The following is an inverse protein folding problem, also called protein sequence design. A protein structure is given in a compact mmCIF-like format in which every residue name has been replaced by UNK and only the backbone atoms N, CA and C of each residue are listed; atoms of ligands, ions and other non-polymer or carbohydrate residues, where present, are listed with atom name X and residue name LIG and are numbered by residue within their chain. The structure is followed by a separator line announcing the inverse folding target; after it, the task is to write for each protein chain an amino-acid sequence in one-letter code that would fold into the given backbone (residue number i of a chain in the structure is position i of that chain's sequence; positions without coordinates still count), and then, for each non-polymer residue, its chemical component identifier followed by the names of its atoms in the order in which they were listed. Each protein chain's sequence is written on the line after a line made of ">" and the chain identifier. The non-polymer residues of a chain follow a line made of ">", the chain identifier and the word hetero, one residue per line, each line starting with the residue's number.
data_IF_229880038041
#
_entry.id   IF_229880038041
#
_cell.length_a   1.000
_cell.length_b   1.000
_cell.length_c   1.000
_cell.angle_alpha   90.00
_cell.angle_beta   90.00
_cell.angle_gamma   90.00
#
_symmetry.space_group_name_H-M   'P 1'
#
loop_
_entity.id
_entity.type
_entity.pdbx_description
1 polymer ?
#
# COMPACT_ATOMS: atom_id res chain seq x y z
N UNK A 1 -11.52 8.81 -6.33
CA UNK A 1 -10.76 9.79 -6.85
C UNK A 1 -9.57 8.95 -7.66
N UNK A 2 -9.39 8.83 -8.68
CA UNK A 2 -8.31 8.09 -9.27
C UNK A 2 -7.59 8.87 -9.73
N UNK A 3 -6.61 9.40 -9.22
CA UNK A 3 -5.38 10.84 -9.93
C UNK A 3 -4.53 9.83 -10.04
N UNK A 4 -3.62 8.80 -9.56
CA UNK A 4 -2.72 8.11 -10.10
C UNK A 4 -3.07 7.47 -11.31
N UNK A 5 -3.95 6.65 -11.13
CA UNK A 5 -4.61 5.65 -11.43
C UNK A 5 -4.58 6.12 -13.46
N UNK A 6 -5.49 7.84 -13.30
CA UNK A 6 -6.10 8.45 -14.79
C UNK A 6 -4.69 8.49 -15.34
N UNK A 7 -3.82 9.07 -14.19
CA UNK A 7 -2.43 9.41 -15.27
C UNK A 7 -1.72 8.27 -15.99
N UNK A 8 -1.67 7.23 -15.71
CA UNK A 8 -0.95 6.19 -16.15
C UNK A 8 -2.09 5.14 -17.24
N UNK A 9 -3.25 5.90 -17.43
CA UNK A 9 -3.97 5.08 -17.95
C UNK A 9 -4.59 3.51 -17.63
N UNK A 10 -4.51 3.62 -16.40
CA UNK A 10 -4.56 1.85 -15.57
C UNK A 10 -5.69 2.00 -14.78
N UNK A 11 -6.22 1.03 -15.73
CA UNK A 11 -7.88 0.37 -14.71
C UNK A 11 -6.96 0.04 -13.53
N UNK A 12 -7.78 0.07 -11.72
CA UNK A 12 -7.69 -0.79 -11.11
C UNK A 12 -8.04 -2.61 -11.04
N UNK A 13 -8.78 -2.52 -11.81
CA UNK A 13 -9.23 -3.99 -12.05
C UNK A 13 -8.52 -5.00 -12.39
N UNK A 14 -7.57 -4.29 -13.96
CA UNK A 14 -6.72 -4.68 -14.65
C UNK A 14 -5.03 -4.82 -13.93
N UNK A 15 -5.07 -3.88 -13.07
CA UNK A 15 -4.00 -4.20 -11.97
C UNK A 15 -3.97 -5.43 -10.87
N UNK A 16 -5.36 -5.10 -10.49
CA UNK A 16 -5.66 -6.54 -9.40
C UNK A 16 -5.36 -8.05 -10.53
N UNK A 17 -5.94 -7.97 -11.55
CA UNK A 17 -6.29 -9.16 -11.95
C UNK A 17 -4.69 -9.69 -12.50
N UNK A 18 -3.88 -8.56 -13.33
CA UNK A 18 -2.44 -8.93 -13.61
C UNK A 18 -1.32 -9.23 -12.54
N UNK A 19 -1.48 -8.80 -10.97
CA UNK A 19 -0.81 -9.03 -10.23
C UNK A 19 -0.93 -10.11 -9.05
N UNK A 20 -2.80 -10.15 -9.40
CA UNK A 20 -2.78 -11.97 -9.05
C UNK A 20 -2.33 -12.93 -10.08
N UNK A 21 -2.71 -12.67 -11.46
CA UNK A 21 -1.84 -14.08 -11.97
C UNK A 21 -0.38 -13.84 -11.58
N UNK A 22 0.33 -12.63 -11.42
CA UNK A 22 1.36 -13.08 -10.85
C UNK A 22 1.92 -13.67 -9.76
N UNK A 23 1.50 -13.08 -8.66
CA UNK A 23 1.93 -13.62 -7.60
C UNK A 23 1.72 -15.61 -8.09
N UNK A 24 0.46 -16.05 -8.49
CA UNK A 24 -0.10 -17.42 -8.56
C UNK A 24 1.43 -18.30 -9.22
N UNK A 25 2.28 -17.25 -9.92
CA UNK A 25 3.36 -17.97 -10.93
C UNK A 25 4.41 -17.95 -9.40
N UNK A 26 4.50 -17.44 -7.76
CA UNK A 26 5.13 -17.63 -7.06
C UNK A 26 4.78 -18.15 -5.52
N UNK A 27 3.58 -17.86 -5.66
CA UNK A 27 2.96 -18.47 -4.33
C UNK A 27 1.47 -19.02 -4.41
N UNK A 28 1.28 -20.13 -3.17
CA UNK A 28 -0.37 -20.55 -3.14
C UNK A 28 -0.79 -20.00 -1.70
N UNK A 29 -0.36 -18.72 -1.37
CA UNK A 29 -0.56 -18.69 -0.02
C UNK A 29 -2.18 -17.54 -0.50
N UNK A 30 -3.28 -17.92 0.75
CA UNK A 30 -4.62 -16.88 0.36
C UNK A 30 -3.77 -15.61 0.36
N UNK A 31 -4.99 -14.78 -1.22
CA UNK A 31 -4.81 -13.92 -1.70
C UNK A 31 -6.03 -12.92 -1.36
N UNK A 32 -5.91 -11.89 -0.17
CA UNK A 32 -7.46 -11.16 0.40
C UNK A 32 -6.97 -9.85 -0.50
N UNK A 33 -8.04 -8.91 -1.51
CA UNK A 33 -7.51 -8.12 -1.64
C UNK A 33 -9.25 -7.01 -1.11
N UNK A 34 -8.34 -5.77 -0.79
CA UNK A 34 -9.27 -4.88 -0.28
C UNK A 34 -9.56 -3.50 -0.92
N UNK A 35 -10.79 -3.31 -1.56
CA UNK A 35 -11.28 -2.62 -2.25
C UNK A 35 -11.44 -1.16 -1.22
N UNK A 36 -10.45 -0.02 -2.03
CA UNK A 36 -11.25 1.27 -1.44
C UNK A 36 -12.51 1.54 -1.16
N UNK A 37 -12.80 1.47 -0.20
CA UNK A 37 -14.61 2.08 0.24
C UNK A 37 -15.33 3.12 -0.75
N UNK A 38 -14.39 4.00 -1.50
CA UNK A 38 -15.77 5.10 -2.26
C UNK A 38 -15.48 4.72 -3.53
N UNK A 39 -14.50 3.38 -3.82
CA UNK A 39 -14.58 2.59 -5.38
C UNK A 39 -15.41 1.91 -5.41
N UNK A 40 -16.82 2.56 -5.23
CA UNK A 40 -18.45 1.48 -5.78
C UNK A 40 -17.90 0.15 -7.16
N UNK A 41 -17.44 0.58 -8.24
CA UNK A 41 -16.46 -0.28 -8.88
C UNK A 41 -15.66 -1.01 -8.90
N UNK A 42 -15.07 -0.84 -8.49
CA UNK A 42 -14.11 -1.62 -7.99
C UNK A 42 -14.18 -2.86 -6.85
N UNK A 43 -15.28 -2.44 -6.07
CA UNK A 43 -15.68 -3.51 -5.07
C UNK A 43 -16.62 -4.31 -5.64
N UNK A 44 -17.39 -3.84 -7.09
CA UNK A 44 -18.28 -4.89 -7.51
C UNK A 44 -17.61 -5.49 -8.09
N UNK A 45 -16.54 -5.12 -8.91
CA UNK A 45 -15.82 -6.02 -9.84
C UNK A 45 -14.83 -7.74 -8.86
N UNK A 46 -14.75 -7.08 -7.46
CA UNK A 46 -14.03 -7.94 -6.63
C UNK A 46 -14.90 -8.53 -5.98
N UNK A 47 -15.97 -8.66 -5.78
CA UNK A 47 -17.54 -9.16 -5.73
C UNK A 47 -17.64 -10.72 -6.99
N UNK A 48 -16.86 -10.69 -7.91
CA UNK A 48 -16.92 -11.85 -8.88
C UNK A 48 -16.85 -13.16 -7.84
N UNK A 49 -17.33 -14.48 -8.48
CA UNK A 49 -17.09 -15.44 -8.32
C UNK A 49 -16.28 -16.65 -9.06
N UNK A 50 -15.43 -17.55 -9.00
CA UNK A 50 -14.52 -18.04 -9.73
C UNK A 50 -12.82 -17.50 -9.69
N UNK A 51 -13.25 -16.77 -8.96
CA UNK A 51 -11.54 -15.97 -8.78
C UNK A 51 -10.66 -16.39 -7.83
N UNK A 52 -9.04 -15.87 -7.82
CA UNK A 52 -8.56 -16.37 -6.87
C UNK A 52 -8.31 -15.47 -5.90
N UNK A 53 -9.13 -14.94 -5.53
CA UNK A 53 -8.94 -13.69 -4.47
C UNK A 53 -9.88 -14.05 -3.53
N UNK A 54 -9.74 -13.41 -1.97
CA UNK A 54 -11.12 -13.32 -1.30
C UNK A 54 -11.29 -11.75 -0.95
N UNK A 55 -12.45 -11.19 -0.96
CA UNK A 55 -12.69 -9.88 -0.77
C UNK A 55 -12.59 -9.75 0.53
N UNK A 56 -12.17 -8.62 0.99
CA UNK A 56 -11.69 -8.16 2.49
C UNK A 56 -13.19 -8.17 3.14
N UNK A 57 -13.75 -8.65 4.11
CA UNK A 57 -15.05 -8.25 4.93
C UNK A 57 -14.62 -7.83 6.54
N UNK A 58 -13.16 -7.15 6.37
CA UNK A 58 -13.09 -6.35 7.60
C UNK A 58 -13.39 -4.86 7.15
N UNK A 59 -13.25 -3.94 8.57
CA UNK A 59 -14.58 -2.91 8.32
C UNK A 59 -13.12 -1.85 8.38
N UNK A 60 -11.98 -2.46 9.16
CA UNK A 60 -10.43 -1.47 9.90
C UNK A 60 -9.45 -2.00 9.11
N UNK A 61 -8.58 -1.58 8.32
CA UNK A 61 -7.29 -1.94 7.71
C UNK A 61 -6.28 -2.86 8.35
N UNK A 62 -6.38 -2.39 9.75
CA UNK A 62 -5.80 -2.82 10.88
C UNK A 62 -6.36 -4.94 11.23
N UNK A 63 -7.05 -4.80 10.62
CA UNK A 63 -7.48 -6.76 10.37
C UNK A 63 -7.08 -7.02 9.57
N UNK A 64 -6.95 -6.56 8.31
CA UNK A 64 -6.36 -7.17 7.20
C UNK A 64 -5.34 -7.20 7.46
N UNK A 65 -4.34 -6.48 7.76
CA UNK A 65 -2.93 -6.66 8.35
C UNK A 65 -2.02 -7.33 9.37
N UNK A 66 -3.34 -7.81 10.53
CA UNK A 66 -3.23 -9.07 11.75
C UNK A 66 -2.90 -10.37 10.70
N UNK A 67 -1.60 -11.10 11.06
CA UNK A 67 -1.14 -11.90 10.48
C UNK A 67 -1.09 -11.91 8.96
N UNK A 68 -0.90 -11.12 8.04
CA UNK A 68 -0.12 -11.23 6.76
C UNK A 68 0.62 -11.51 7.11
N UNK A 69 1.13 -12.14 5.34
CA UNK A 69 2.42 -12.79 5.08
C UNK A 69 3.20 -11.56 4.72
N UNK A 70 2.42 -10.46 3.77
CA UNK A 70 3.12 -9.47 3.14
C UNK A 70 2.02 -8.68 2.91
N UNK A 71 2.15 -7.24 2.45
CA UNK A 71 1.58 -6.65 1.62
C UNK A 71 1.55 -6.00 0.07
N UNK A 72 0.55 -5.79 -0.35
CA UNK A 72 0.94 -5.58 -1.86
C UNK A 72 0.13 -4.10 -2.25
N UNK A 73 0.81 -3.59 -2.92
CA UNK A 73 0.29 -2.24 -2.90
C UNK A 73 0.76 -1.32 -5.02
N UNK A 74 -0.03 -0.77 -5.23
CA UNK A 74 0.63 0.15 -6.11
C UNK A 74 1.14 1.05 -6.23
N UNK A 75 0.78 1.84 -5.04
CA UNK A 75 1.80 3.21 -4.45
C UNK A 75 0.69 3.87 -3.40
N UNK A 76 -0.16 2.86 -2.45
CA UNK A 76 -1.53 3.77 -2.01
C UNK A 76 -0.34 3.63 -0.01
N UNK A 77 -1.71 4.82 0.39
CA UNK A 77 -1.08 4.67 1.92
C UNK A 77 -1.39 3.52 2.49
N UNK A 78 -1.81 2.58 2.48
CA UNK A 78 -2.23 1.29 2.99
C UNK A 78 -0.74 0.93 3.22
N UNK A 79 0.44 0.77 1.91
CA UNK A 79 1.29 0.05 2.15
C UNK A 79 1.87 1.05 3.30
N UNK A 80 2.08 1.94 3.41
CA UNK A 80 2.41 2.71 4.56
C UNK A 80 2.54 2.38 5.96
N UNK A 81 1.25 2.14 6.45
CA UNK A 81 0.75 1.47 7.00
C UNK A 81 0.82 0.23 7.68
N UNK A 82 1.40 -0.54 6.66
CA UNK A 82 2.14 -2.01 6.42
C UNK A 82 2.68 -1.92 7.33
N UNK A 83 4.13 -0.94 6.31
CA UNK A 83 5.36 -1.29 6.54
C UNK A 83 5.98 -0.31 8.31
N UNK A 84 4.79 0.25 8.80
CA UNK A 84 5.01 1.09 9.99
C UNK A 84 4.35 -0.51 10.99
N UNK A 85 3.42 -0.95 10.64
CA UNK A 85 3.91 -2.39 11.49
C UNK A 85 4.64 -3.43 11.33
N UNK A 86 5.58 -3.36 10.25
CA UNK A 86 7.14 -4.09 9.98
C UNK A 86 6.66 -5.36 8.77
N UNK A 87 5.19 -5.22 8.46
CA UNK A 87 4.89 -6.59 7.49
C UNK A 87 5.35 -5.89 6.58
N UNK A 88 6.10 -7.03 5.34
CA UNK A 88 6.67 -6.64 4.42
C UNK A 88 6.31 -6.27 2.95
N UNK A 89 6.34 -5.15 2.49
CA UNK A 89 5.46 -4.31 1.53
C UNK A 89 6.10 -4.77 0.57
N UNK A 90 5.23 -4.98 -1.15
CA UNK A 90 5.53 -5.08 -2.22
C UNK A 90 4.76 -3.74 -2.86
N UNK A 91 5.75 -2.92 -3.75
CA UNK A 91 4.95 -1.70 -4.30
C UNK A 91 5.04 -2.29 -5.92
N UNK A 92 3.88 -2.01 -6.90
CA UNK A 92 3.86 -2.24 -7.83
C UNK A 92 3.98 -1.41 -8.86
N UNK A 93 3.94 0.03 -8.43
CA UNK A 93 4.52 1.05 -9.34
C UNK A 93 5.67 1.10 -10.09
N UNK A 94 5.75 1.33 -11.62
CA UNK A 94 6.69 1.42 -12.60
C UNK A 94 8.02 2.13 -11.75
N UNK A 95 7.19 3.46 -11.54
CA UNK A 95 7.62 4.30 -10.44
C UNK A 95 7.80 4.48 -8.86
N UNK A 96 8.57 3.02 -8.14
CA UNK A 96 8.06 2.48 -6.83
C UNK A 96 8.08 4.15 -5.58
N UNK A 97 9.47 5.00 -6.22
CA UNK A 97 9.48 6.13 -5.61
C UNK A 97 8.52 7.11 -5.73
N UNK A 98 7.23 7.38 -6.39
CA UNK A 98 6.03 7.93 -5.79
C UNK A 98 5.66 7.06 -4.52
N UNK A 99 5.48 6.10 -4.13
CA UNK A 99 5.32 5.23 -2.81
C UNK A 99 5.77 6.28 -1.83
N UNK A 100 5.29 6.33 -0.76
CA UNK A 100 5.97 7.10 0.77
C UNK A 100 7.01 5.52 1.55
N UNK A 101 6.80 4.65 1.00
CA UNK A 101 7.67 3.43 1.97
C UNK A 101 8.10 2.81 1.01
N UNK A 102 8.50 3.57 -0.16
CA UNK A 102 9.81 3.30 -1.09
C UNK A 102 10.89 2.95 -0.43
N UNK A 103 11.47 3.12 0.31
CA UNK A 103 12.88 2.83 0.77
C UNK A 103 12.80 1.54 1.60
N UNK A 104 11.36 0.71 2.14
CA UNK A 104 11.17 -0.08 2.79
C UNK A 104 10.34 -0.78 2.14
N UNK A 105 10.10 -0.40 1.02
CA UNK A 105 9.59 -2.10 -0.07
C UNK A 105 10.32 -2.61 -0.71
N UNK A 106 9.49 -4.12 -0.92
CA UNK A 106 10.09 -4.74 -2.44
C UNK A 106 9.29 -4.42 -3.51
N UNK A 107 10.34 -4.93 -4.85
CA UNK A 107 9.48 -4.44 -6.14
C UNK A 107 9.33 -5.41 -7.29
N UNK A 108 9.84 -6.82 -6.15
CA UNK A 108 9.91 -8.12 -7.53
C UNK A 108 8.65 -8.84 -6.59
N UNK A 109 7.82 -9.22 -7.35
CA UNK A 109 6.68 -10.02 -6.74
C UNK A 109 7.21 -11.87 -6.98
N UNK A 110 8.29 -11.62 -7.48
CA UNK A 110 8.94 -13.45 -7.39
C UNK A 110 9.58 -13.58 -6.48
N UNK A 111 9.63 -12.55 -5.33
CA UNK A 111 10.20 -12.92 -3.71
C UNK A 111 9.18 -13.07 -2.78
N UNK A 112 8.45 -13.02 -3.45
CA UNK A 112 7.50 -12.88 -1.97
C UNK A 112 7.33 -14.48 -1.00
N UNK A 113 7.62 -15.21 -1.30
CA UNK A 113 7.67 -16.55 -0.62
C UNK A 113 9.41 -16.21 0.53
N UNK A 114 10.19 -15.24 -0.10
CA UNK A 114 11.21 -14.38 0.32
C UNK A 114 11.13 -13.10 1.06
N UNK A 115 9.75 -12.58 1.21
CA UNK A 115 9.57 -11.35 1.23
C UNK A 115 10.59 -11.06 2.60
N UNK A 116 11.22 -9.68 2.09
CA UNK A 116 11.95 -9.58 3.14
C UNK A 116 11.25 -7.73 4.22
N UNK A 117 11.52 -7.67 5.70
CA UNK A 117 11.18 -6.82 6.24
C UNK A 117 12.40 -5.98 6.03
N UNK A 118 12.56 -5.09 5.82
CA UNK A 118 13.90 -3.54 5.55
C UNK A 118 13.79 -3.41 7.08
N UNK A 119 14.82 -3.04 7.59
CA UNK A 119 15.56 -1.89 8.72
C UNK A 119 14.59 -0.22 8.40
N UNK A 120 13.74 -0.14 9.01
CA UNK A 120 12.47 0.83 8.73
C UNK A 120 12.30 1.76 9.67
N UNK A 121 13.47 1.98 10.67
CA UNK A 121 13.61 3.08 11.85
C UNK A 121 14.52 4.42 11.14
N UNK A 122 14.82 4.69 10.35
CA UNK A 122 15.67 5.62 9.53
C UNK A 122 14.58 6.37 8.66
N UNK A 123 13.61 5.86 7.99
CA UNK A 123 12.36 5.57 7.60
C UNK A 123 11.67 6.04 8.21
N UNK A 124 10.76 5.40 9.36
CA UNK A 124 10.17 6.12 10.25
C UNK A 124 10.38 7.28 11.07
N UNK A 125 11.69 7.35 11.02
CA UNK A 125 12.25 8.74 11.64
C UNK A 125 11.66 10.31 10.62
N UNK A 126 12.20 9.83 9.45
CA UNK A 126 12.17 11.03 8.13
C UNK A 126 10.38 10.96 8.09
N UNK A 127 9.84 9.90 7.74
CA UNK A 127 8.11 9.79 7.63
C UNK A 127 7.51 10.38 9.10
N UNK A 128 8.09 10.29 10.29
CA UNK A 128 7.17 11.73 11.36
C UNK A 128 7.55 12.73 11.59
N UNK A 129 8.69 13.40 10.96
CA UNK A 129 8.98 14.42 10.28
C UNK A 129 7.86 15.09 9.41
N UNK A 130 7.18 14.28 8.72
CA UNK A 130 7.00 14.73 7.22
C UNK A 130 5.20 14.93 7.64
N UNK A 131 4.63 14.08 8.59
CA UNK A 131 3.27 14.20 9.45
C UNK A 131 2.88 14.56 10.22
N UNK A 132 1.98 15.73 9.96
CA UNK A 132 1.85 16.97 10.60
C UNK A 132 -0.10 16.66 10.95
N UNK A 133 -0.53 16.55 12.38
CA UNK A 133 -1.94 16.45 12.27
C UNK A 133 -2.77 17.78 11.75
N UNK A 134 -3.57 18.11 11.89
CA UNK A 134 -4.52 18.88 11.65
C UNK A 134 -4.02 20.14 12.41
N UNK A 135 -4.14 19.82 13.95
CA UNK A 135 -4.24 20.70 14.74
C UNK A 135 -2.84 21.60 15.19
N UNK A 136 -1.76 20.74 14.40
CA UNK A 136 -0.49 21.22 14.34
C UNK A 136 0.09 22.39 13.28
N UNK A 137 -1.08 21.56 11.61
CA UNK A 137 -1.00 22.56 10.61
C UNK A 137 -1.89 24.37 11.12
N UNK A 138 -2.93 23.58 11.88
CA UNK A 138 -3.89 25.22 12.08
C UNK A 138 -2.82 26.08 13.09
N UNK A 139 -2.24 25.26 14.18
CA UNK A 139 -1.83 26.55 15.24
C UNK A 139 0.02 26.75 14.75
N UNK A 140 0.56 25.99 13.60
CA UNK A 140 1.54 26.77 12.71
C UNK A 140 2.78 26.14 13.19
N UNK A 141 2.74 24.84 13.87
CA UNK A 141 3.77 24.28 14.60
C UNK A 141 4.59 23.92 13.32
N UNK A 142 4.04 23.01 12.23
CA UNK A 142 4.52 22.83 11.25
C UNK A 142 5.64 23.56 10.22
N UNK A 143 4.83 24.58 10.18
CA UNK A 143 5.67 25.79 9.77
C UNK A 143 6.70 26.32 10.43
N UNK A 144 6.81 26.42 11.85
CA UNK A 144 7.72 27.05 12.66
C UNK A 144 9.11 26.27 12.37
N UNK A 145 8.48 24.47 12.45
CA UNK A 145 9.16 23.98 12.13
C UNK A 145 10.15 23.36 11.07
N UNK A 146 9.53 23.55 9.66
CA UNK A 146 10.17 23.99 8.27
C UNK A 146 10.53 25.06 8.00
N UNK A 147 10.51 26.13 8.56
CA UNK A 147 11.26 27.80 8.10
C UNK A 147 12.55 27.71 8.74
N UNK A 148 13.24 26.47 9.99
CA UNK A 148 14.59 26.86 10.16
C UNK A 148 15.54 25.83 9.15
N UNK A 149 15.36 25.19 7.69
CA UNK A 149 15.76 24.58 6.95
C UNK A 149 15.58 25.49 5.83
N UNK A 150 14.84 26.39 5.65
CA UNK A 150 14.68 27.25 4.71
C UNK A 150 15.57 28.94 4.90
#
# INVERSE_FOLDING_TARGET
>A
RNGGWSMQNLKVTDWISSTVTELRKHTDRPIIVRGHPGDKQAIRYLKQKGVDWTLSKNDKLAQDLDNAWATITYNSSPGVASAIEGIPLFVTDPNPKISQAYEVANTDLSQIENAKGFERRSWLQKLSMCHWSFEELETGAAWKHFRQFI
#
